data_IF_244316040279
#
_entry.id   IF_244316040279
#
_cell.length_a   1.000
_cell.length_b   1.000
_cell.length_c   1.000
_cell.angle_alpha   90.00
_cell.angle_beta   90.00
_cell.angle_gamma   90.00
#
_symmetry.space_group_name_H-M   'P 1'
#
loop_
_entity.id
_entity.type
_entity.pdbx_description
1 polymer ?
#
# COMPACT_ATOMS: atom_id res chain seq x y z
N UNK A 1 -32.42 39.70 -7.98
CA UNK A 1 -30.82 39.85 -8.08
C UNK A 1 -30.37 40.14 -6.50
N UNK A 2 -29.87 38.87 -6.18
CA UNK A 2 -29.77 39.25 -5.23
C UNK A 2 -27.77 39.33 -5.17
N UNK A 3 -27.21 40.24 -4.37
CA UNK A 3 -25.71 40.31 -4.17
C UNK A 3 -25.70 39.40 -3.40
N UNK A 4 -24.57 38.61 -3.13
CA UNK A 4 -24.38 38.10 -2.09
C UNK A 4 -22.95 38.55 -1.60
N UNK A 5 -22.41 39.34 -1.99
CA UNK A 5 -21.73 40.21 -1.43
C UNK A 5 -21.11 40.34 0.04
N UNK A 6 -20.03 40.05 0.40
CA UNK A 6 -19.30 40.07 2.14
C UNK A 6 -19.51 41.50 2.42
N UNK A 7 -19.32 42.56 1.46
CA UNK A 7 -19.81 43.35 1.79
C UNK A 7 -20.91 44.09 2.25
N UNK A 8 -22.59 43.56 2.21
CA UNK A 8 -23.64 43.47 2.05
C UNK A 8 -24.09 43.12 3.55
N UNK A 9 -22.97 42.22 4.34
CA UNK A 9 -23.30 41.64 5.46
C UNK A 9 -22.58 42.17 6.27
N UNK A 10 -21.21 42.88 6.09
CA UNK A 10 -20.88 44.35 7.15
C UNK A 10 -21.14 45.25 7.61
N UNK A 11 -21.87 45.62 6.64
CA UNK A 11 -22.99 46.94 6.72
C UNK A 11 -24.25 46.96 7.59
N UNK A 12 -24.77 45.53 7.62
CA UNK A 12 -26.15 45.40 8.53
C UNK A 12 -25.89 45.17 10.24
N UNK A 13 -24.54 45.37 10.61
CA UNK A 13 -24.62 45.34 12.07
C UNK A 13 -24.61 43.65 12.62
N UNK A 14 -23.43 43.32 13.49
CA UNK A 14 -23.59 41.62 13.36
C UNK A 14 -24.66 41.23 14.63
N UNK A 15 -25.40 42.13 15.00
CA UNK A 15 -26.72 42.52 16.08
C UNK A 15 -27.90 42.37 15.20
N UNK A 16 -28.30 42.38 14.33
CA UNK A 16 -29.49 42.21 12.98
C UNK A 16 -29.00 40.87 12.26
N UNK A 17 -28.52 40.09 11.94
CA UNK A 17 -28.01 39.21 11.58
C UNK A 17 -28.52 37.62 11.71
N UNK A 18 -29.14 37.72 12.65
CA UNK A 18 -29.89 36.34 13.75
C UNK A 18 -31.00 35.90 12.74
N UNK A 19 -31.00 34.48 12.37
CA UNK A 19 -32.45 34.00 11.57
C UNK A 19 -33.22 34.24 12.63
N UNK A 20 -34.49 34.91 11.96
CA UNK A 20 -35.94 35.12 12.90
C UNK A 20 -36.94 33.83 12.83
N UNK A 21 -36.77 32.98 11.79
CA UNK A 21 -37.35 31.39 11.19
C UNK A 21 -36.42 30.53 10.87
N UNK A 22 -37.05 29.61 11.09
CA UNK A 22 -36.16 28.00 10.29
C UNK A 22 -35.80 28.32 8.88
N UNK A 23 -36.50 29.13 7.77
CA UNK A 23 -36.14 29.15 6.08
C UNK A 23 -34.86 29.81 6.19
N UNK A 24 -34.72 31.21 7.02
CA UNK A 24 -33.89 32.04 7.11
C UNK A 24 -32.30 31.50 8.06
N UNK A 25 -32.70 30.52 8.30
CA UNK A 25 -31.70 29.65 9.30
C UNK A 25 -31.37 28.15 8.03
N UNK A 26 -31.87 28.08 7.16
CA UNK A 26 -31.48 27.25 6.09
C UNK A 26 -30.68 27.65 5.17
N UNK A 27 -31.17 28.90 4.60
CA UNK A 27 -30.82 29.92 3.44
C UNK A 27 -29.44 30.18 4.05
N UNK A 28 -29.25 30.75 5.53
CA UNK A 28 -27.71 31.25 5.89
C UNK A 28 -27.29 29.83 6.10
N UNK A 29 -27.44 28.52 6.56
CA UNK A 29 -26.69 27.58 6.42
C UNK A 29 -26.48 26.92 5.36
N UNK A 30 -27.16 27.05 3.82
CA UNK A 30 -26.77 27.03 2.77
C UNK A 30 -25.45 28.03 2.12
N UNK A 31 -25.83 29.09 2.57
CA UNK A 31 -25.00 30.55 2.41
C UNK A 31 -23.64 30.06 3.01
N UNK A 32 -23.77 29.95 4.35
CA UNK A 32 -22.35 29.20 5.03
C UNK A 32 -21.02 28.41 4.17
N UNK A 33 -22.16 27.32 3.94
CA UNK A 33 -21.52 26.13 3.42
C UNK A 33 -21.36 25.96 1.91
N UNK A 34 -21.85 27.26 0.95
CA UNK A 34 -22.11 27.23 -0.16
C UNK A 34 -20.52 28.46 -0.56
N UNK A 35 -20.56 29.52 0.42
CA UNK A 35 -19.47 30.53 0.06
C UNK A 35 -18.17 30.04 -0.09
N UNK A 36 -17.51 29.32 -1.15
CA UNK A 36 -16.45 28.53 -1.19
C UNK A 36 -15.23 29.65 -1.60
N UNK A 37 -14.95 30.47 -1.08
CA UNK A 37 -14.01 31.56 -2.01
C UNK A 37 -14.08 32.60 -0.36
N UNK A 38 -12.20 32.29 -0.18
CA UNK A 38 -10.91 33.04 0.60
C UNK A 38 -11.64 34.05 1.64
N UNK A 39 -12.52 34.29 2.16
CA UNK A 39 -13.01 34.36 3.46
C UNK A 39 -12.40 33.60 4.54
N UNK A 40 -11.13 34.18 4.97
CA UNK A 40 -10.84 33.29 6.12
C UNK A 40 -11.57 33.37 6.67
N UNK A 41 -11.99 32.03 7.96
CA UNK A 41 -12.56 31.62 8.78
C UNK A 41 -12.47 32.89 9.85
N UNK A 42 -11.33 32.60 10.33
CA UNK A 42 -10.79 33.75 10.88
C UNK A 42 -10.98 35.25 11.01
N UNK A 43 -11.26 35.70 9.70
CA UNK A 43 -11.86 37.07 9.85
C UNK A 43 -13.63 37.40 9.68
N UNK A 44 -14.29 36.12 9.67
CA UNK A 44 -15.58 35.88 10.19
C UNK A 44 -15.90 35.28 11.33
N UNK A 45 -15.00 34.71 12.32
CA UNK A 45 -15.00 34.98 13.44
C UNK A 45 -14.68 35.86 14.57
N UNK A 46 -13.27 36.86 13.73
CA UNK A 46 -13.64 38.14 14.82
C UNK A 46 -14.52 39.41 14.11
N UNK A 47 -15.69 39.00 12.84
CA UNK A 47 -16.12 39.65 12.26
C UNK A 47 -18.04 39.62 13.34
N UNK A 48 -17.94 38.53 14.14
CA UNK A 48 -19.01 37.97 14.57
C UNK A 48 -18.65 36.85 15.66
N UNK A 49 -19.23 37.18 16.75
CA UNK A 49 -19.06 36.20 17.91
C UNK A 49 -19.43 34.77 17.07
N UNK A 50 -18.29 34.30 16.71
CA UNK A 50 -18.22 32.28 16.10
C UNK A 50 -19.14 31.77 17.32
N UNK A 51 -18.56 31.88 18.46
CA UNK A 51 -19.60 30.94 19.74
C UNK A 51 -20.50 31.45 19.86
N UNK A 52 -21.13 32.49 19.89
CA UNK A 52 -22.69 32.92 19.46
C UNK A 52 -23.57 32.15 18.12
N UNK A 53 -22.61 32.12 16.82
CA UNK A 53 -23.42 31.47 15.78
C UNK A 53 -23.45 29.85 15.99
N UNK A 54 -21.98 29.65 16.74
CA UNK A 54 -22.21 27.98 16.92
C UNK A 54 -23.78 27.70 18.03
N UNK A 55 -23.03 28.60 18.99
CA UNK A 55 -25.14 28.21 20.15
C UNK A 55 -25.96 28.84 19.36
N UNK A 56 -26.21 29.70 18.25
CA UNK A 56 -27.35 29.50 17.92
C UNK A 56 -27.37 28.62 16.58
N UNK A 57 -26.92 27.89 15.80
CA UNK A 57 -26.67 26.64 15.38
C UNK A 57 -26.85 25.43 16.40
N UNK A 58 -26.45 25.11 17.21
CA UNK A 58 -26.50 23.99 18.54
C UNK A 58 -27.80 24.35 18.58
N UNK A 59 -28.31 25.58 18.96
CA UNK A 59 -29.82 25.21 19.01
C UNK A 59 -30.83 25.03 18.69
N UNK A 60 -30.64 25.28 17.12
CA UNK A 60 -31.81 25.34 16.37
C UNK A 60 -31.51 23.76 15.07
N UNK A 61 -29.96 23.09 15.09
CA UNK A 61 -29.85 21.92 14.30
C UNK A 61 -30.78 20.73 15.22
N UNK A 62 -30.99 20.62 16.40
CA UNK A 62 -31.81 19.97 16.49
C UNK A 62 -33.75 20.02 16.01
N UNK A 63 -33.83 21.11 15.47
CA UNK A 63 -35.09 21.23 14.53
C UNK A 63 -34.87 20.80 13.30
N UNK A 64 -33.59 20.77 12.53
CA UNK A 64 -33.36 20.71 11.36
C UNK A 64 -34.27 19.24 11.18
N UNK A 65 -34.95 18.71 9.55
CA UNK A 65 -35.49 17.66 8.95
C UNK A 65 -34.07 17.14 8.89
N UNK A 66 -34.00 15.68 9.37
CA UNK A 66 -32.87 14.95 8.54
C UNK A 66 -32.42 14.99 7.53
N UNK A 67 -33.16 15.04 6.19
CA UNK A 67 -33.03 15.24 5.24
C UNK A 67 -32.05 16.52 4.58
N UNK A 68 -32.66 17.39 5.23
CA UNK A 68 -31.59 18.68 5.51
C UNK A 68 -29.91 18.76 6.37
N UNK A 69 -30.39 18.20 7.46
CA UNK A 69 -29.11 17.99 7.64
C UNK A 69 -28.00 17.34 6.99
N UNK A 70 -28.60 16.04 6.31
CA UNK A 70 -27.68 15.14 5.43
C UNK A 70 -26.85 16.42 4.57
N UNK A 71 -28.11 17.06 3.55
CA UNK A 71 -27.87 17.71 2.61
C UNK A 71 -26.34 18.61 2.85
N UNK A 72 -26.74 19.27 4.30
CA UNK A 72 -25.57 20.29 4.58
C UNK A 72 -24.53 19.68 5.03
N UNK A 73 -23.98 18.16 5.52
CA UNK A 73 -23.12 17.86 5.94
C UNK A 73 -22.60 17.28 4.22
N UNK A 74 -23.11 17.28 3.13
CA UNK A 74 -22.73 16.64 2.17
C UNK A 74 -22.28 17.76 1.34
N UNK A 75 -23.26 18.90 1.46
CA UNK A 75 -22.26 19.99 1.32
C UNK A 75 -20.76 20.65 1.86
N UNK A 76 -20.84 20.34 3.18
CA UNK A 76 -19.47 20.30 4.20
C UNK A 76 -18.42 20.03 3.55
N UNK A 77 -18.81 18.23 3.63
CA UNK A 77 -17.38 17.05 2.59
C UNK A 77 -17.52 17.98 1.49
N UNK A 78 -18.16 18.19 0.49
CA UNK A 78 -17.60 18.56 -0.80
C UNK A 78 -16.72 20.02 -1.21
N UNK A 79 -17.37 20.94 -0.33
CA UNK A 79 -16.25 21.87 0.49
C UNK A 79 -15.20 22.28 1.33
N UNK A 80 -15.03 21.12 2.01
CA UNK A 80 -13.42 21.07 2.35
C UNK A 80 -13.76 21.66 3.49
N UNK A 81 -14.90 21.69 4.04
CA UNK A 81 -15.32 22.91 5.63
C UNK A 81 -15.51 21.85 6.43
N UNK A 82 -14.06 21.13 6.82
CA UNK A 82 -13.45 20.12 8.05
C UNK A 82 -14.01 21.02 9.16
N UNK A 83 -13.89 21.98 9.56
CA UNK A 83 -13.98 22.51 10.80
C UNK A 83 -15.89 22.27 11.16
N UNK A 84 -16.09 23.13 10.34
CA UNK A 84 -17.88 23.35 10.21
C UNK A 84 -18.20 21.81 10.15
N UNK A 85 -17.83 20.98 9.41
CA UNK A 85 -18.27 19.80 9.66
C UNK A 85 -18.29 18.85 10.85
N UNK A 86 -16.78 18.88 11.40
CA UNK A 86 -16.94 18.73 12.94
C UNK A 86 -17.75 19.18 14.03
N UNK A 87 -18.19 20.88 13.58
CA UNK A 87 -19.04 21.76 14.39
C UNK A 87 -20.88 20.70 14.34
N UNK A 88 -20.77 19.88 13.13
CA UNK A 88 -22.29 19.79 12.74
C UNK A 88 -22.24 18.32 13.05
N UNK A 89 -21.30 17.63 12.77
CA UNK A 89 -20.63 16.09 13.29
C UNK A 89 -20.95 16.19 15.23
N UNK A 90 -20.30 17.22 15.97
CA UNK A 90 -20.45 16.89 17.13
C UNK A 90 -22.05 17.47 17.76
N UNK A 91 -23.13 17.98 16.84
CA UNK A 91 -24.30 17.93 16.80
C UNK A 91 -25.16 16.88 16.46
N UNK A 92 -24.83 16.13 15.64
CA UNK A 92 -25.75 15.04 15.65
C UNK A 92 -25.26 13.54 16.29
N UNK A 93 -23.98 14.11 17.48
CA UNK A 93 -24.18 13.15 18.39
C UNK A 93 -24.62 13.78 19.81
N UNK A 94 -24.93 14.90 19.81
CA UNK A 94 -25.85 15.37 20.46
C UNK A 94 -27.34 15.00 20.27
N UNK A 95 -27.96 15.22 18.83
CA UNK A 95 -28.97 14.84 18.81
C UNK A 95 -29.67 13.30 19.00
N UNK A 96 -28.66 12.54 18.92
CA UNK A 96 -28.44 10.96 19.28
C UNK A 96 -29.12 10.75 20.97
N UNK A 97 -28.94 11.70 21.50
CA UNK A 97 -29.81 12.00 23.05
C UNK A 97 -31.15 12.21 22.87
N UNK A 98 -31.84 12.48 21.72
CA UNK A 98 -33.29 13.02 21.52
C UNK A 98 -34.10 11.52 20.68
N UNK A 99 -33.36 10.90 20.64
CA UNK A 99 -33.92 9.48 20.37
C UNK A 99 -33.80 8.79 18.54
N UNK A 100 -32.83 10.23 17.69
CA UNK A 100 -32.37 10.16 16.40
C UNK A 100 -31.39 9.15 16.33
N UNK A 101 -31.15 8.19 15.81
CA UNK A 101 -29.96 7.04 15.28
C UNK A 101 -30.05 7.48 14.11
N UNK A 102 -28.50 8.16 13.78
CA UNK A 102 -27.79 8.00 12.51
C UNK A 102 -27.14 6.70 12.43
N UNK A 103 -27.44 6.32 11.15
CA UNK A 103 -27.08 4.71 10.96
C UNK A 103 -25.92 4.43 10.08
N UNK A 104 -25.07 3.78 9.98
CA UNK A 104 -23.94 3.78 9.43
C UNK A 104 -24.37 3.84 7.88
N UNK A 105 -25.51 3.14 7.58
CA UNK A 105 -26.25 3.18 5.92
C UNK A 105 -26.54 4.76 5.59
N UNK A 106 -26.82 5.18 6.30
CA UNK A 106 -27.12 6.60 5.77
C UNK A 106 -25.89 7.57 5.90
N UNK A 107 -24.66 7.43 6.87
CA UNK A 107 -23.82 7.60 6.40
C UNK A 107 -22.79 7.55 5.42
N UNK A 108 -22.74 6.33 5.09
CA UNK A 108 -21.66 5.48 3.73
C UNK A 108 -21.66 6.40 2.59
N UNK A 109 -22.50 7.18 1.94
CA UNK A 109 -22.72 7.80 0.59
C UNK A 109 -21.37 9.23 1.31
N UNK A 110 -21.75 9.58 2.29
CA UNK A 110 -20.71 10.99 2.64
C UNK A 110 -19.46 10.34 2.82
N UNK A 111 -19.19 8.89 3.30
CA UNK A 111 -18.01 8.46 3.61
C UNK A 111 -17.32 8.30 2.45
N UNK A 112 -17.36 7.27 1.56
CA UNK A 112 -17.31 7.13 0.40
C UNK A 112 -16.88 8.41 -0.45
N UNK A 113 -17.62 9.65 -0.65
CA UNK A 113 -17.48 10.92 -0.93
C UNK A 113 -16.40 11.74 -0.42
N UNK A 114 -15.72 11.63 0.75
CA UNK A 114 -14.72 11.70 1.66
C UNK A 114 -13.52 11.45 1.06
N UNK A 115 -13.65 10.59 0.99
CA UNK A 115 -12.39 9.46 0.33
C UNK A 115 -12.16 9.70 -1.21
N UNK A 116 -12.44 9.89 -1.57
CA UNK A 116 -12.70 10.47 -3.06
C UNK A 116 -12.23 12.00 -3.10
N UNK A 117 -12.83 12.98 -2.68
CA UNK A 117 -12.49 14.20 -2.03
C UNK A 117 -11.30 14.56 -1.45
N UNK A 118 -10.62 13.80 -0.68
CA UNK A 118 -9.42 13.27 0.18
C UNK A 118 -8.56 12.82 -0.95
N UNK A 119 -8.63 12.20 -1.82
CA UNK A 119 -7.22 11.62 -2.43
C UNK A 119 -7.33 12.50 -3.61
N UNK A 120 -8.42 13.38 -3.99
CA UNK A 120 -8.53 14.50 -5.01
C UNK A 120 -7.31 15.80 -4.54
N UNK A 121 -7.24 15.68 -3.05
CA UNK A 121 -6.43 16.95 -2.24
C UNK A 121 -4.64 17.06 -2.47
N UNK A 122 -4.11 15.87 -3.79
CA UNK A 122 -3.24 15.91 -3.93
C UNK A 122 -2.48 17.18 -4.41
N UNK A 123 -1.42 17.98 -3.71
CA UNK A 123 -1.07 19.28 -3.78
C UNK A 123 0.51 19.89 -3.51
N UNK A 124 0.53 19.66 -1.68
CA UNK A 124 1.42 19.93 -1.63
C UNK A 124 1.74 19.09 -0.26
N UNK A 125 3.39 18.59 -1.04
CA UNK A 125 4.26 17.16 0.04
C UNK A 125 4.70 17.96 1.29
N UNK A 126 4.06 18.77 2.20
CA UNK A 126 4.83 19.59 3.27
C UNK A 126 3.93 19.80 3.71
N UNK A 127 2.34 20.35 3.87
CA UNK A 127 1.35 21.45 4.56
C UNK A 127 -0.11 20.51 4.88
N UNK A 128 -0.12 19.48 4.64
CA UNK A 128 -0.98 18.39 4.77
C UNK A 128 -1.63 18.31 6.41
N UNK A 129 -1.87 19.96 6.64
CA UNK A 129 -2.53 18.95 8.31
C UNK A 129 -3.03 18.10 8.14
N UNK A 130 -2.97 16.82 8.63
CA UNK A 130 -4.25 15.89 9.10
C UNK A 130 -5.62 16.37 9.70
N UNK A 131 -5.70 17.43 9.51
CA UNK A 131 -6.60 18.10 10.68
C UNK A 131 -7.82 18.94 9.42
N UNK A 132 -7.09 19.17 8.00
CA UNK A 132 -7.71 19.69 6.71
C UNK A 132 -8.49 17.85 6.19
N UNK A 133 -8.58 16.86 6.17
CA UNK A 133 -8.86 15.52 5.96
C UNK A 133 -10.05 15.14 6.25
N UNK A 134 -11.21 14.70 5.48
CA UNK A 134 -12.65 15.15 5.96
C UNK A 134 -13.06 13.46 6.29
N UNK A 135 -11.96 12.38 5.97
CA UNK A 135 -12.55 11.31 6.51
C UNK A 135 -12.17 11.10 7.93
N UNK A 136 -11.13 11.90 8.62
CA UNK A 136 -11.36 11.38 10.01
C UNK A 136 -12.43 11.73 10.66
N UNK A 137 -12.37 13.45 10.54
CA UNK A 137 -13.45 13.92 11.18
C UNK A 137 -14.89 12.94 10.93
N UNK A 138 -15.37 12.58 9.82
CA UNK A 138 -16.18 11.78 9.54
C UNK A 138 -16.66 10.15 10.33
N UNK A 139 -15.39 9.54 10.29
CA UNK A 139 -14.87 8.18 11.44
C UNK A 139 -15.13 8.53 12.96
N UNK A 140 -14.81 9.47 13.35
CA UNK A 140 -15.35 10.10 14.65
C UNK A 140 -16.96 9.95 15.20
N UNK A 141 -17.58 9.88 14.29
CA UNK A 141 -19.11 9.62 14.59
C UNK A 141 -19.23 8.31 15.48
N UNK A 142 -20.09 8.08 16.27
CA UNK A 142 -20.23 7.01 17.12
C UNK A 142 -21.13 5.48 15.77
N UNK A 143 -21.78 6.01 15.13
CA UNK A 143 -21.76 5.59 13.74
C UNK A 143 -20.91 4.52 12.82
N UNK A 144 -19.77 5.35 13.13
CA UNK A 144 -18.47 4.44 12.41
C UNK A 144 -18.47 3.65 13.29
N UNK A 145 -18.54 3.41 14.40
CA UNK A 145 -18.15 2.19 15.18
C UNK A 145 -18.99 0.58 15.30
N UNK A 146 -20.20 1.14 14.45
CA UNK A 146 -21.40 0.07 13.94
C UNK A 146 -21.09 0.17 12.52
N UNK A 147 -20.09 0.30 11.99
CA UNK A 147 -20.14 0.02 10.27
C UNK A 147 -20.00 -1.16 9.87
N UNK A 148 -20.89 -1.74 8.81
CA UNK A 148 -21.07 -2.96 8.53
C UNK A 148 -19.67 -3.47 7.97
N UNK A 149 -19.42 -4.81 8.02
CA UNK A 149 -17.94 -4.67 7.55
C UNK A 149 -18.21 -4.74 6.06
N UNK A 150 -19.19 -5.29 5.06
CA UNK A 150 -18.97 -4.88 3.78
C UNK A 150 -18.83 -3.43 3.43
N UNK A 151 -19.38 -2.64 4.15
CA UNK A 151 -19.28 -0.85 3.85
C UNK A 151 -18.13 -0.40 4.61
N UNK A 152 -17.24 -1.50 5.28
CA UNK A 152 -15.92 -0.54 6.02
C UNK A 152 -14.76 -1.20 4.14
N UNK A 153 -15.37 -2.24 3.78
CA UNK A 153 -14.13 -2.80 2.93
C UNK A 153 -14.50 -1.99 1.28
N UNK A 154 -15.84 -1.74 1.15
CA UNK A 154 -16.02 -0.75 0.28
C UNK A 154 -15.61 0.59 0.31
N UNK A 155 -15.72 1.04 1.51
CA UNK A 155 -14.27 2.49 1.76
C UNK A 155 -12.76 2.22 1.64
N UNK A 156 -12.32 1.28 1.94
CA UNK A 156 -10.87 0.50 2.08
C UNK A 156 -10.83 0.46 0.08
N UNK A 157 -11.59 -0.01 -0.94
CA UNK A 157 -11.58 -0.80 -2.30
C UNK A 157 -11.77 0.71 -2.97
N UNK A 158 -12.79 2.02 -2.38
CA UNK A 158 -12.80 3.31 -2.72
C UNK A 158 -11.35 4.01 -2.33
N UNK A 159 -10.60 3.86 -1.35
CA UNK A 159 -9.30 4.64 -0.94
C UNK A 159 -8.39 3.96 -1.55
N UNK A 160 -8.31 2.28 -1.37
CA UNK A 160 -7.05 2.19 -2.70
C UNK A 160 -7.63 2.41 -3.94
N UNK A 161 -8.26 2.73 -4.59
CA UNK A 161 -8.86 2.68 -6.10
C UNK A 161 -8.19 4.41 -6.01
N UNK A 162 -8.48 5.69 -5.44
CA UNK A 162 -7.91 6.66 -5.81
C UNK A 162 -6.50 7.02 -5.72
N UNK A 163 -5.58 5.55 -5.37
CA UNK A 163 -4.13 5.81 -5.71
C UNK A 163 -3.62 6.96 -5.55
N UNK A 164 -3.84 7.74 -4.13
CA UNK A 164 -3.26 9.01 -4.04
C UNK A 164 -2.31 8.44 -2.31
N UNK A 165 -1.58 9.63 -2.10
CA UNK A 165 -0.83 9.43 -1.03
C UNK A 165 -1.58 9.39 0.23
N UNK A 166 -2.73 10.36 -0.08
CA UNK A 166 -3.74 10.46 0.71
C UNK A 166 -4.55 9.13 1.07
N UNK A 167 -4.69 8.01 0.23
CA UNK A 167 -4.83 6.71 0.28
C UNK A 167 -4.33 6.01 1.88
N UNK A 168 -3.22 6.40 2.30
CA UNK A 168 -2.84 5.98 3.79
C UNK A 168 -3.55 6.02 4.51
N UNK A 169 -3.54 7.19 5.10
CA UNK A 169 -4.30 7.87 6.00
C UNK A 169 -5.61 7.41 5.94
N UNK A 170 -6.18 7.40 5.18
CA UNK A 170 -7.86 6.81 4.42
C UNK A 170 -8.10 5.37 5.25
N UNK A 171 -6.57 4.32 4.71
CA UNK A 171 -6.94 3.01 4.94
C UNK A 171 -6.28 2.96 6.56
N UNK A 172 -5.17 3.25 7.05
CA UNK A 172 -5.00 3.50 8.30
C UNK A 172 -5.84 3.76 9.41
N UNK A 173 -7.06 4.83 9.10
CA UNK A 173 -8.54 5.13 9.72
C UNK A 173 -9.46 3.89 9.67
N UNK A 174 -9.58 3.83 8.23
CA UNK A 174 -10.11 2.22 8.35
C UNK A 174 -9.82 1.18 8.88
N UNK A 175 -8.78 0.66 8.85
CA UNK A 175 -8.40 -0.36 9.94
C UNK A 175 -8.57 0.05 11.37
N UNK A 176 -8.43 1.05 11.78
CA UNK A 176 -9.00 1.22 13.25
C UNK A 176 -10.05 1.27 13.78
N UNK A 177 -11.09 1.05 12.66
CA UNK A 177 -12.25 0.43 13.18
C UNK A 177 -13.04 -0.81 13.65
N UNK A 178 -13.46 -1.34 14.38
CA UNK A 178 -13.95 -2.52 14.65
C UNK A 178 -14.79 -3.16 14.11
N UNK A 179 -15.35 -2.95 12.87
CA UNK A 179 -15.24 -3.82 11.52
C UNK A 179 -14.65 -4.16 10.58
N UNK A 180 -13.36 -3.75 10.87
CA UNK A 180 -11.90 -4.17 10.22
C UNK A 180 -11.93 -5.36 10.52
N UNK A 181 -11.68 -5.58 11.80
CA UNK A 181 -11.07 -7.09 12.44
C UNK A 181 -12.32 -7.94 12.62
N UNK A 182 -13.32 -7.67 11.81
CA UNK A 182 -13.83 -9.04 11.56
C UNK A 182 -14.06 -8.90 9.98
N UNK A 183 -13.44 -8.62 8.89
CA UNK A 183 -13.07 -8.56 7.81
C UNK A 183 -12.99 -9.96 7.86
N UNK A 184 -13.28 -11.18 6.57
CA UNK A 184 -12.99 -12.47 5.94
C UNK A 184 -11.90 -12.43 5.15
N UNK A 185 -11.02 -13.54 4.99
CA UNK A 185 -10.02 -13.59 4.43
C UNK A 185 -10.35 -13.12 2.83
N UNK A 186 -11.21 -13.76 2.22
CA UNK A 186 -11.93 -13.93 0.81
C UNK A 186 -11.78 -12.26 0.50
N UNK A 187 -12.36 -11.10 1.51
CA UNK A 187 -12.78 -9.81 1.41
C UNK A 187 -11.64 -9.22 1.87
N UNK A 188 -10.73 -9.55 2.22
CA UNK A 188 -9.37 -9.05 2.50
C UNK A 188 -8.66 -9.30 1.46
N UNK A 189 -8.55 -10.20 0.58
CA UNK A 189 -7.76 -10.88 0.08
C UNK A 189 -7.71 -9.86 -1.39
N UNK A 190 -9.07 -9.23 -1.76
CA UNK A 190 -9.41 -8.42 -2.86
C UNK A 190 -8.54 -6.78 -2.80
N UNK A 191 -8.98 -6.50 -1.50
CA UNK A 191 -7.99 -5.34 -0.78
C UNK A 191 -6.89 -5.56 -0.99
N UNK A 192 -5.96 -6.69 -0.66
CA UNK A 192 -4.40 -6.73 -0.40
C UNK A 192 -4.26 -6.94 -2.03
N UNK A 193 -4.85 -7.41 -2.73
CA UNK A 193 -4.22 -7.10 -4.43
C UNK A 193 -5.21 -6.24 -4.89
N UNK A 194 -5.72 -4.61 -4.36
CA UNK A 194 -6.03 -3.78 -5.18
C UNK A 194 -4.53 -2.77 -4.49
N UNK A 195 -4.20 -3.08 -3.28
CA UNK A 195 -3.03 -2.21 -3.15
C UNK A 195 -1.90 -2.59 -3.25
N UNK A 196 -1.55 -3.73 -3.83
CA UNK A 196 -0.53 -4.55 -4.51
C UNK A 196 -0.41 -3.96 -5.97
N UNK A 197 -1.87 -3.95 -6.90
CA UNK A 197 -2.06 -3.41 -8.30
C UNK A 197 -1.20 -1.75 -7.80
N UNK A 198 -1.66 -1.19 -7.19
CA UNK A 198 -1.65 0.07 -6.90
C UNK A 198 -0.01 0.65 -6.15
N UNK A 199 0.91 -0.27 -6.04
CA UNK A 199 1.88 -0.41 -5.76
C UNK A 199 2.29 0.41 -3.95
N UNK A 200 0.93 0.56 -3.15
CA UNK A 200 0.74 1.16 -1.80
C UNK A 200 1.25 0.02 -1.17
N UNK A 201 2.21 -0.25 -0.95
CA UNK A 201 2.62 -0.62 0.10
C UNK A 201 2.49 -0.47 1.50
N UNK A 202 2.40 0.46 2.12
CA UNK A 202 1.74 1.53 3.23
C UNK A 202 0.29 0.49 3.43
N UNK A 203 -0.26 0.92 2.59
CA UNK A 203 -1.80 0.40 2.53
C UNK A 203 -1.69 -1.24 3.14
N UNK A 204 -1.10 -2.15 2.49
CA UNK A 204 -0.51 -3.55 2.69
C UNK A 204 -0.16 -3.62 3.63
N UNK A 205 0.37 -2.94 4.54
CA UNK A 205 1.08 -2.73 5.54
C UNK A 205 0.21 -2.77 6.87
N UNK A 206 -0.74 -1.94 6.68
CA UNK A 206 -1.78 -1.44 7.63
C UNK A 206 -2.79 -2.74 7.36
N UNK A 207 -3.13 -3.35 6.19
CA UNK A 207 -4.06 -4.79 5.79
C UNK A 207 -3.36 -5.66 6.30
N UNK A 208 -1.85 -5.74 6.78
CA UNK A 208 -1.72 -7.09 7.29
C UNK A 208 -1.75 -6.84 9.11
N UNK A 209 -2.09 -6.07 9.47
CA UNK A 209 -2.57 -6.29 10.91
C UNK A 209 -4.13 -6.74 11.11
N UNK A 210 -4.66 -7.10 9.73
CA UNK A 210 -6.40 -7.60 10.23
C UNK A 210 -5.82 -9.05 10.39
N UNK A 211 -6.35 -9.59 11.56
CA UNK A 211 -6.49 -10.88 11.58
C UNK A 211 -7.05 -12.24 10.47
N UNK A 212 -7.69 -11.68 9.79
CA UNK A 212 -7.70 -12.74 8.57
C UNK A 212 -6.58 -12.09 7.89
N UNK A 213 -5.40 -11.64 8.06
CA UNK A 213 -4.16 -11.84 6.91
C UNK A 213 -3.83 -13.17 7.08
N UNK A 214 -3.46 -13.88 8.28
CA UNK A 214 -3.26 -14.88 8.62
C UNK A 214 -3.64 -16.07 7.67
N UNK A 215 -4.76 -16.16 7.62
CA UNK A 215 -5.20 -16.96 6.57
C UNK A 215 -5.80 -16.90 5.21
N UNK A 216 -5.03 -15.93 4.90
CA UNK A 216 -5.09 -15.66 3.76
C UNK A 216 -4.34 -16.52 2.64
N UNK A 217 -4.69 -17.03 1.41
CA UNK A 217 -4.29 -18.55 0.65
C UNK A 217 -2.77 -18.07 -0.04
N UNK A 218 -1.97 -18.92 0.19
CA UNK A 218 -0.35 -18.63 -0.48
C UNK A 218 -0.68 -18.05 -2.09
N UNK A 219 -1.78 -18.47 -2.70
CA UNK A 219 -2.01 -18.13 -4.33
C UNK A 219 -2.13 -16.46 -4.36
N UNK A 220 -2.95 -16.17 -3.55
CA UNK A 220 -3.52 -14.82 -3.08
C UNK A 220 -2.81 -13.80 -3.05
N UNK A 221 -2.00 -14.13 -1.67
CA UNK A 221 -0.25 -13.15 -1.28
C UNK A 221 0.78 -13.49 -2.98
N UNK A 222 0.85 -14.72 -3.74
CA UNK A 222 1.78 -14.59 -4.68
C UNK A 222 1.32 -13.73 -5.73
N UNK A 223 -0.08 -13.58 -5.88
CA UNK A 223 -0.54 -12.91 -7.29
C UNK A 223 -0.69 -11.55 -6.73
N UNK A 224 -0.69 -11.12 -5.02
CA UNK A 224 -0.61 -9.66 -5.08
C UNK A 224 0.61 -9.06 -4.96
N UNK A 225 1.98 -10.19 -4.72
CA UNK A 225 3.50 -9.96 -5.04
C UNK A 225 3.95 -9.92 -6.33
N UNK A 226 3.47 -10.40 -7.28
CA UNK A 226 3.03 -10.62 -8.67
C UNK A 226 2.85 -9.40 -9.62
N UNK A 227 1.69 -8.98 -8.81
CA UNK A 227 0.75 -7.55 -9.33
C UNK A 227 1.98 -6.30 -8.43
N UNK A 228 1.89 -6.16 -7.38
CA UNK A 228 3.07 -5.50 -6.83
C UNK A 228 4.72 -5.24 -7.69
N UNK A 229 5.08 -6.45 -8.46
CA UNK A 229 6.49 -6.18 -8.89
C UNK A 229 6.04 -5.78 -10.41
N UNK A 230 5.00 -5.62 -10.96
CA UNK A 230 4.63 -5.43 -12.15
C UNK A 230 4.25 -3.79 -12.09
N UNK A 231 3.59 -3.62 -11.21
CA UNK A 231 3.31 -1.73 -10.88
C UNK A 231 4.33 -1.17 -10.64
N UNK A 232 5.68 -1.54 -10.51
CA UNK A 232 6.42 -0.48 -9.92
C UNK A 232 7.19 0.10 -11.32
N UNK A 233 6.93 0.94 -11.94
CA UNK A 233 7.12 2.03 -12.70
C UNK A 233 8.52 2.59 -12.31
N UNK A 234 8.42 3.25 -11.01
CA UNK A 234 9.32 4.56 -10.15
C UNK A 234 10.03 3.39 -9.52
N UNK A 235 11.06 4.04 -9.26
CA UNK A 235 12.07 3.37 -7.98
C UNK A 235 11.70 3.58 -6.45
N UNK A 236 11.57 2.21 -5.93
CA UNK A 236 10.65 2.40 -4.56
C UNK A 236 12.00 3.26 -3.41
N UNK A 237 11.49 4.19 -3.58
CA UNK A 237 11.59 4.64 -1.79
C UNK A 237 12.11 4.39 -0.86
N UNK A 238 12.98 4.79 0.11
CA UNK A 238 13.16 3.74 0.90
C UNK A 238 12.52 3.26 1.83
N UNK A 239 11.15 3.87 2.10
CA UNK A 239 10.09 3.48 2.72
C UNK A 239 9.57 2.40 1.92
N UNK A 240 9.33 2.35 0.77
CA UNK A 240 8.55 1.18 -0.02
C UNK A 240 9.38 -0.02 0.36
N UNK A 241 10.82 -0.10 0.38
CA UNK A 241 11.31 -1.37 0.46
C UNK A 241 10.84 -2.01 1.88
N UNK A 242 10.54 -1.26 3.12
CA UNK A 242 10.33 -1.85 3.96
C UNK A 242 9.18 -2.31 4.84
N UNK A 243 8.09 -1.35 3.53
CA UNK A 243 7.05 -2.13 3.43
C UNK A 243 6.78 -3.79 2.51
N UNK A 244 7.45 -3.11 1.24
CA UNK A 244 7.34 -4.94 1.13
C UNK A 244 8.16 -5.87 1.41
N UNK A 245 8.61 -5.67 2.70
CA UNK A 245 9.42 -6.50 3.86
C UNK A 245 8.61 -7.21 4.61
N UNK A 246 7.51 -6.07 4.99
CA UNK A 246 6.19 -6.69 5.75
C UNK A 246 5.06 -7.37 4.74
N UNK A 247 5.09 -7.60 3.46
CA UNK A 247 4.46 -8.34 2.56
C UNK A 247 5.07 -10.18 2.97
N UNK A 248 5.94 -9.68 2.42
CA UNK A 248 7.07 -10.97 2.17
C UNK A 248 7.25 -11.96 3.73
N UNK A 249 7.51 -11.10 4.91
CA UNK A 249 7.64 -11.59 5.83
C UNK A 249 6.33 -12.41 6.66
N UNK A 250 5.24 -11.63 6.01
CA UNK A 250 3.71 -12.01 6.57
C UNK A 250 3.71 -13.61 5.26
N UNK A 251 3.92 -12.99 3.87
CA UNK A 251 3.67 -14.19 3.47
C UNK A 251 4.81 -15.77 3.78
N UNK A 252 5.72 -15.74 3.90
CA UNK A 252 6.73 -16.05 4.46
C UNK A 252 6.20 -16.92 5.74
N UNK A 253 5.86 -16.17 6.92
CA UNK A 253 5.77 -16.71 8.26
C UNK A 253 4.51 -17.66 8.15
N UNK A 254 3.85 -16.99 7.41
CA UNK A 254 2.18 -18.33 7.40
C UNK A 254 2.31 -19.08 6.12
N UNK A 255 3.23 -19.38 4.92
CA UNK A 255 3.01 -20.32 4.09
C UNK A 255 4.62 -20.75 3.64
N UNK A 256 5.56 -20.70 4.00
CA UNK A 256 6.96 -21.55 4.02
C UNK A 256 6.65 -23.04 3.94
N UNK A 257 5.67 -23.64 3.71
CA UNK A 257 5.53 -24.80 3.64
C UNK A 257 6.01 -25.31 2.26
N UNK A 258 6.61 -26.82 1.90
CA UNK A 258 6.66 -27.00 0.77
C UNK A 258 5.97 -26.63 -0.53
N UNK A 259 4.81 -26.88 -0.39
CA UNK A 259 3.81 -25.85 -1.51
C UNK A 259 3.43 -24.34 -1.36
N UNK A 260 3.39 -23.87 -0.13
CA UNK A 260 3.79 -22.37 -0.31
C UNK A 260 4.92 -21.67 -1.16
N UNK A 261 6.07 -22.19 -1.00
CA UNK A 261 7.48 -22.25 -1.23
C UNK A 261 7.17 -22.46 -3.06
N UNK A 262 6.32 -23.36 -3.72
CA UNK A 262 6.35 -23.36 -4.88
C UNK A 262 5.17 -22.52 -5.55
N UNK A 263 4.24 -21.57 -5.07
CA UNK A 263 3.62 -20.76 -5.32
C UNK A 263 3.89 -19.62 -5.20
N UNK A 264 4.66 -19.26 -4.31
CA UNK A 264 5.53 -18.06 -4.45
C UNK A 264 6.49 -17.70 -5.69
N UNK A 265 7.30 -18.90 -5.94
CA UNK A 265 8.16 -19.18 -6.80
C UNK A 265 8.51 -18.33 -8.03
N UNK A 266 6.99 -18.28 -8.46
CA UNK A 266 6.81 -17.59 -10.01
C UNK A 266 6.49 -15.99 -9.66
N UNK A 267 6.45 -15.50 -8.28
CA UNK A 267 6.59 -14.19 -8.09
C UNK A 267 8.30 -14.39 -7.89
N UNK A 268 8.62 -14.78 -7.14
CA UNK A 268 10.23 -14.50 -6.82
C UNK A 268 10.73 -14.24 -8.08
N UNK A 269 10.75 -15.05 -9.27
CA UNK A 269 11.35 -15.17 -10.22
C UNK A 269 10.98 -13.98 -11.33
N UNK A 270 9.38 -13.54 -11.07
CA UNK A 270 9.25 -12.21 -11.58
C UNK A 270 9.86 -10.88 -11.51
N UNK A 271 10.10 -11.07 -9.75
CA UNK A 271 10.87 -10.26 -9.52
C UNK A 271 12.21 -9.91 -9.05
N UNK A 272 13.33 -11.17 -9.51
CA UNK A 272 14.47 -11.05 -10.00
C UNK A 272 14.56 -10.96 -11.60
N UNK A 273 13.01 -11.13 -12.11
CA UNK A 273 13.66 -10.36 -13.85
C UNK A 273 13.35 -9.00 -13.96
N UNK A 274 12.51 -8.52 -13.23
CA UNK A 274 12.34 -7.05 -13.02
C UNK A 274 13.27 -6.35 -12.47
N UNK A 275 13.82 -6.86 -11.64
CA UNK A 275 14.75 -6.17 -11.15
C UNK A 275 16.14 -6.03 -11.54
N UNK A 276 16.44 -6.75 -12.69
CA UNK A 276 17.42 -6.43 -13.43
C UNK A 276 17.60 -5.55 -14.63
N UNK A 277 16.02 -5.36 -15.54
CA UNK A 277 15.78 -4.31 -16.06
C UNK A 277 15.91 -2.57 -15.72
N UNK A 278 15.45 -2.71 -14.25
CA UNK A 278 15.88 -1.45 -13.32
C UNK A 278 16.90 -1.30 -12.32
N UNK A 279 17.73 -1.89 -12.14
CA UNK A 279 18.79 -2.29 -11.64
C UNK A 279 18.68 -2.23 -9.86
N UNK A 280 17.17 -2.52 -9.19
CA UNK A 280 16.51 -2.67 -8.28
C UNK A 280 17.01 -3.79 -7.43
N UNK A 281 17.98 -3.53 -6.78
CA UNK A 281 18.52 -4.52 -5.73
C UNK A 281 17.65 -4.92 -4.40
N UNK A 282 16.48 -4.60 -4.66
CA UNK A 282 15.40 -4.28 -3.58
C UNK A 282 14.64 -5.94 -3.24
N UNK A 283 14.11 -6.99 -3.77
CA UNK A 283 13.28 -7.81 -3.78
C UNK A 283 14.10 -8.70 -3.07
N UNK A 284 15.22 -9.24 -3.06
CA UNK A 284 15.97 -10.18 -2.31
C UNK A 284 16.48 -9.67 -1.36
N UNK A 285 17.01 -8.50 -1.16
CA UNK A 285 16.91 -8.21 0.04
C UNK A 285 16.48 -8.22 1.38
N UNK A 286 14.63 -8.64 0.81
CA UNK A 286 13.78 -8.45 1.60
C UNK A 286 13.53 -9.93 1.80
N UNK A 287 14.44 -11.03 0.69
CA UNK A 287 14.17 -12.23 2.00
C UNK A 287 14.95 -12.58 3.18
N UNK A 288 14.51 -12.06 4.74
CA UNK A 288 15.03 -12.54 5.02
C UNK A 288 16.04 -13.81 5.29
N UNK A 289 17.17 -14.56 5.41
CA UNK A 289 17.89 -15.89 5.56
C UNK A 289 16.94 -16.71 6.25
N UNK A 290 16.40 -15.90 7.50
CA UNK A 290 15.20 -17.09 8.46
C UNK A 290 14.61 -17.19 7.76
N UNK A 291 13.97 -17.10 6.71
CA UNK A 291 12.37 -17.10 5.86
C UNK A 291 13.06 -17.91 4.61
N UNK A 292 14.47 -18.39 4.45
CA UNK A 292 14.71 -18.90 3.19
C UNK A 292 14.99 -20.66 3.96
N UNK A 293 15.25 -20.74 5.44
CA UNK A 293 15.66 -21.87 6.04
C UNK A 293 14.75 -23.11 5.34
N UNK A 294 13.10 -22.43 5.24
CA UNK A 294 12.15 -24.13 5.11
C UNK A 294 12.39 -24.02 3.19
N UNK A 295 13.24 -23.20 2.85
CA UNK A 295 12.76 -23.56 1.40
C UNK A 295 13.44 -25.09 0.93
N UNK A 296 12.76 -25.88 0.23
CA UNK A 296 12.90 -27.14 -0.46
C UNK A 296 14.63 -26.87 -1.48
N UNK A 297 15.20 -28.25 -1.28
CA UNK A 297 16.42 -27.89 -2.18
C UNK A 297 15.76 -27.60 -3.74
N UNK A 298 14.49 -28.17 -4.21
CA UNK A 298 14.94 -27.91 -5.73
C UNK A 298 14.01 -26.17 -5.83
N UNK A 299 13.47 -25.93 -4.44
CA UNK A 299 13.03 -24.40 -4.72
C UNK A 299 14.36 -23.70 -4.78
N UNK A 300 15.77 -23.94 -3.90
CA UNK A 300 16.40 -23.15 -3.59
C UNK A 300 17.26 -23.38 -5.20
N UNK A 301 17.09 -24.62 -6.04
CA UNK A 301 17.90 -24.74 -7.58
C UNK A 301 17.55 -24.18 -8.26
N UNK A 302 16.26 -23.49 -8.50
CA UNK A 302 14.94 -22.51 -9.31
C UNK A 302 15.36 -21.57 -8.72
N UNK A 303 15.93 -20.96 -7.44
CA UNK A 303 16.38 -19.83 -7.19
C UNK A 303 17.70 -19.31 -7.15
N UNK A 304 18.61 -19.94 -7.16
CA UNK A 304 19.54 -20.20 -7.47
C UNK A 304 19.90 -19.91 -8.98
N UNK A 305 19.36 -20.71 -10.17
CA UNK A 305 19.34 -20.58 -11.60
C UNK A 305 18.62 -19.45 -11.86
N UNK A 306 17.61 -18.91 -11.43
CA UNK A 306 17.35 -17.70 -11.73
C UNK A 306 18.18 -16.53 -11.34
N UNK A 307 18.81 -16.42 -10.27
CA UNK A 307 19.84 -15.65 -10.23
C UNK A 307 20.37 -15.70 -10.84
N UNK A 308 21.71 -16.58 -11.61
CA UNK A 308 22.68 -16.95 -12.88
C UNK A 308 22.32 -16.26 -14.19
N UNK A 309 20.94 -16.64 -14.53
CA UNK A 309 19.97 -15.48 -15.14
C UNK A 309 19.84 -14.31 -15.32
N UNK A 310 20.52 -13.94 -14.21
CA UNK A 310 20.04 -11.92 -13.91
C UNK A 310 20.40 -11.61 -13.44
N UNK A 311 21.55 -12.03 -12.48
CA UNK A 311 22.73 -10.64 -11.70
C UNK A 311 23.19 -12.05 -10.68
N UNK A 312 24.66 -12.30 -10.74
CA UNK A 312 24.91 -13.39 -10.02
C UNK A 312 25.79 -13.19 -8.93
N UNK A 313 25.41 -11.63 -8.18
CA UNK A 313 25.27 -11.15 -6.68
C UNK A 313 24.15 -11.51 -5.81
N UNK A 314 23.20 -12.04 -6.84
CA UNK A 314 22.09 -12.46 -6.10
C UNK A 314 22.43 -14.38 -5.60
N UNK A 315 22.96 -15.10 -6.48
CA UNK A 315 23.29 -16.24 -6.76
C UNK A 315 24.22 -16.51 -5.54
N UNK A 316 24.99 -15.31 -4.86
CA UNK A 316 26.25 -15.29 -4.14
C UNK A 316 25.67 -15.55 -2.37
N UNK A 317 23.99 -14.67 -2.22
CA UNK A 317 23.18 -14.49 -1.17
C UNK A 317 23.07 -15.96 -0.79
N UNK A 318 22.32 -16.34 -1.97
CA UNK A 318 21.29 -17.97 -2.02
C UNK A 318 21.98 -18.60 -1.47
N UNK A 319 23.45 -18.88 -2.17
CA UNK A 319 24.18 -19.61 -1.97
C UNK A 319 24.86 -19.92 -0.37
N UNK A 320 24.97 -18.74 -0.04
CA UNK A 320 25.45 -18.80 1.27
C UNK A 320 24.27 -19.24 2.39
N UNK A 321 23.12 -20.10 2.18
CA UNK A 321 21.58 -20.45 2.71
C UNK A 321 22.46 -22.01 3.13
N UNK A 322 22.19 -22.56 4.25
CA UNK A 322 22.34 -24.11 4.54
C UNK A 322 21.93 -24.84 3.80
N UNK A 323 20.56 -24.39 3.23
CA UNK A 323 20.43 -25.76 2.41
C UNK A 323 21.07 -25.50 0.86
N UNK A 324 21.51 -24.62 0.59
CA UNK A 324 22.95 -24.96 -0.66
C UNK A 324 24.02 -26.10 -0.48
N UNK A 325 24.33 -26.49 0.90
CA UNK A 325 25.00 -27.48 1.35
C UNK A 325 24.44 -29.20 0.98
N UNK A 326 23.10 -29.13 1.21
CA UNK A 326 22.29 -30.19 0.61
C UNK A 326 22.33 -30.66 -1.02
N UNK A 327 22.66 -29.34 -1.86
CA UNK A 327 22.77 -30.00 -3.27
C UNK A 327 23.84 -30.97 -3.72
N UNK A 328 23.19 -32.05 -4.61
CA UNK A 328 23.84 -32.89 -5.06
C UNK A 328 25.00 -32.82 -6.31
N UNK A 329 25.52 -33.80 -7.10
CA UNK A 329 26.20 -33.40 -7.97
C UNK A 329 25.32 -33.21 -9.03
N UNK A 330 24.14 -33.79 -9.23
CA UNK A 330 23.22 -33.63 -10.79
C UNK A 330 22.79 -31.93 -10.68
N UNK A 331 22.46 -31.73 -9.26
CA UNK A 331 21.74 -30.31 -9.10
C UNK A 331 22.83 -29.30 -8.99
N UNK A 332 24.27 -29.73 -8.61
CA UNK A 332 25.62 -29.03 -9.26
C UNK A 332 26.27 -28.80 -10.18
N UNK A 333 25.98 -30.26 -11.17
CA UNK A 333 25.96 -29.71 -12.82
C UNK A 333 25.42 -29.35 -13.46
N UNK A 334 23.68 -29.41 -13.48
CA UNK A 334 22.85 -28.34 -13.54
C UNK A 334 22.59 -26.87 -13.31
N UNK A 335 23.17 -26.21 -12.07
CA UNK A 335 23.94 -24.71 -11.89
C UNK A 335 25.21 -24.17 -12.98
N UNK A 336 25.93 -25.57 -13.09
CA UNK A 336 26.97 -25.43 -13.89
C UNK A 336 26.00 -25.07 -15.37
N UNK A 337 25.90 -25.67 -16.18
CA UNK A 337 25.27 -25.70 -17.04
C UNK A 337 24.53 -24.61 -16.96
N UNK A 338 23.63 -24.14 -16.32
CA UNK A 338 22.91 -22.57 -16.18
C UNK A 338 23.50 -21.38 -16.36
N UNK A 339 25.05 -21.74 -15.76
CA UNK A 339 25.96 -20.22 -15.26
C UNK A 339 27.22 -20.56 -16.84
N UNK A 340 26.89 -21.73 -17.56
CA UNK A 340 27.83 -21.79 -19.17
C UNK A 340 26.55 -20.78 -19.70
N UNK A 341 25.15 -21.46 -19.97
CA UNK A 341 24.07 -20.43 -20.58
C UNK A 341 24.52 -18.98 -20.69
N UNK A 342 24.54 -18.56 -19.43
CA UNK A 342 24.25 -17.27 -19.17
C UNK A 342 25.67 -16.38 -19.69
N UNK A 343 26.39 -16.69 -18.93
CA UNK A 343 27.86 -16.35 -19.49
C UNK A 343 28.63 -15.57 -17.95
N UNK A 344 29.40 -14.78 -18.28
CA UNK A 344 30.28 -13.82 -17.11
C UNK A 344 30.08 -14.35 -15.57
N UNK A 345 29.87 -15.27 -15.20
CA UNK A 345 30.16 -15.54 -14.16
C UNK A 345 30.86 -17.01 -13.13
N UNK A 346 32.40 -16.43 -13.81
CA UNK A 346 33.73 -17.14 -12.91
C UNK A 346 33.35 -17.72 -11.85
N UNK A 347 33.21 -16.14 -10.30
CA UNK A 347 33.22 -16.55 -9.56
C UNK A 347 31.74 -17.50 -8.59
N UNK A 348 30.97 -18.11 -9.49
CA UNK A 348 29.96 -18.76 -9.30
C UNK A 348 30.29 -20.01 -9.88
N UNK A 349 31.21 -20.25 -10.87
CA UNK A 349 31.46 -21.33 -11.16
C UNK A 349 32.65 -22.03 -9.63
N UNK A 350 33.79 -20.97 -9.33
CA UNK A 350 34.88 -21.05 -8.17
C UNK A 350 33.89 -21.71 -7.31
N UNK A 351 32.73 -20.83 -6.63
CA UNK A 351 31.93 -21.09 -5.70
C UNK A 351 31.23 -22.96 -5.89
N UNK A 352 30.73 -22.98 -7.40
CA UNK A 352 29.96 -24.70 -7.37
C UNK A 352 31.65 -25.21 -6.86
N UNK A 353 32.83 -25.19 -7.58
CA UNK A 353 33.60 -26.12 -7.59
C UNK A 353 34.29 -26.29 -5.95
N UNK A 354 33.74 -25.59 -5.09
CA UNK A 354 34.38 -25.33 -3.88
C UNK A 354 32.97 -26.19 -2.42
N UNK A 355 31.98 -26.43 -3.68
CA UNK A 355 31.47 -27.53 -3.24
C UNK A 355 31.65 -28.97 -2.83
N UNK A 356 31.31 -29.45 -1.58
CA UNK A 356 31.65 -30.90 -1.34
C UNK A 356 31.56 -32.16 -2.08
N UNK A 357 30.09 -31.60 -2.93
CA UNK A 357 29.54 -32.60 -3.44
C UNK A 357 30.07 -32.32 -4.71
N UNK A 358 31.01 -31.87 -5.07
CA UNK A 358 31.87 -31.18 -6.54
C UNK A 358 32.28 -32.68 -7.29
N UNK A 359 33.09 -33.27 -6.16
CA UNK A 359 33.99 -34.47 -6.75
C UNK A 359 33.18 -35.64 -7.32
N UNK A 360 32.25 -35.53 -6.70
CA UNK A 360 31.10 -36.51 -7.45
C UNK A 360 29.81 -36.39 -8.38
N UNK A 361 30.66 -34.68 -9.50
CA UNK A 361 29.92 -34.91 -10.89
C UNK A 361 30.23 -35.80 -11.37
N UNK A 362 29.87 -35.96 -12.85
CA UNK A 362 30.02 -36.78 -13.93
C UNK A 362 31.02 -36.05 -14.71
N UNK A 363 32.43 -36.96 -14.63
CA UNK A 363 33.30 -35.60 -15.64
C UNK A 363 33.27 -35.26 -16.80
N UNK A 364 31.97 -36.41 -17.18
CA UNK A 364 31.59 -36.03 -18.79
C UNK A 364 30.46 -34.68 -18.81
N UNK A 365 29.67 -34.14 -18.06
CA UNK A 365 29.05 -33.24 -17.90
C UNK A 365 29.63 -32.00 -17.47
N UNK A 366 30.46 -32.34 -16.63
CA UNK A 366 31.25 -30.82 -15.91
C UNK A 366 31.89 -30.43 -17.18
N UNK A 367 33.04 -31.58 -18.28
CA UNK A 367 33.76 -31.20 -19.27
C UNK A 367 32.50 -30.28 -20.20
N UNK A 368 31.80 -31.02 -20.27
CA UNK A 368 30.30 -30.50 -21.72
C UNK A 368 30.19 -29.11 -20.96
N UNK A 369 29.67 -28.70 -19.51
CA UNK A 369 29.39 -27.42 -19.35
C UNK A 369 30.76 -26.37 -19.10
N UNK A 370 31.79 -27.25 -19.06
CA UNK A 370 33.05 -26.12 -19.19
C UNK A 370 33.60 -26.12 -20.09
N UNK A 371 33.32 -26.18 -21.60
CA UNK A 371 33.81 -26.09 -22.96
C UNK A 371 32.58 -25.05 -23.14
N UNK A 372 31.53 -25.60 -22.77
CA UNK A 372 30.06 -24.07 -23.03
C UNK A 372 30.77 -23.20 -22.80
N UNK A 373 31.26 -22.99 -21.37
CA UNK A 373 31.77 -21.34 -20.52
C UNK A 373 32.84 -21.21 -21.68
N UNK A 374 33.73 -21.92 -22.09
CA UNK A 374 34.95 -21.07 -22.62
C UNK A 374 34.47 -20.59 -23.78
N UNK A 375 33.64 -21.70 -24.36
CA UNK A 375 33.27 -21.56 -26.13
C UNK A 375 32.47 -19.37 -26.07
N UNK A 376 31.91 -19.36 -24.35
CA UNK A 376 31.01 -17.90 -24.58
C UNK A 376 32.16 -16.57 -24.08
N UNK A 377 32.75 -17.19 -23.55
CA UNK A 377 33.95 -16.49 -22.97
C UNK A 377 35.16 -15.71 -23.87
N UNK A 378 34.66 -16.33 -25.22
CA UNK A 378 35.72 -15.71 -26.22
C UNK A 378 34.28 -14.50 -27.26
N UNK A 379 33.46 -14.52 -27.22
CA UNK A 379 32.50 -13.73 -27.60
C UNK A 379 31.81 -12.58 -26.71
N UNK A 380 32.21 -12.38 -25.84
CA UNK A 380 31.81 -11.02 -24.96
C UNK A 380 33.08 -10.28 -23.89
N UNK A 381 34.12 -10.60 -24.56
CA UNK A 381 35.55 -10.02 -24.45
C UNK A 381 35.59 -8.41 -25.39
N UNK A 382 34.97 -7.83 -24.11
CA UNK A 382 35.39 -6.38 -24.25
C UNK A 382 36.75 -6.27 -23.99
N UNK A 383 37.66 -5.66 -24.59
CA UNK A 383 39.25 -5.87 -24.50
C UNK A 383 39.87 -4.90 -22.35
N UNK A 384 39.34 -5.82 -21.55
CA UNK A 384 40.11 -5.75 -20.40
C UNK A 384 40.79 -7.14 -20.15
N UNK A 385 42.24 -6.55 -19.73
CA UNK A 385 43.29 -7.28 -19.53
C UNK A 385 43.34 -8.65 -18.42
N UNK A 386 41.80 -9.56 -17.99
CA UNK A 386 41.58 -10.68 -17.11
C UNK A 386 42.17 -12.01 -17.95
N UNK A 387 42.60 -12.44 -19.11
CA UNK A 387 42.86 -13.21 -19.65
C UNK A 387 43.61 -14.56 -19.06
N UNK A 388 44.16 -14.31 -18.02
CA UNK A 388 45.15 -15.27 -17.05
C UNK A 388 44.43 -16.29 -16.54
N UNK A 389 43.23 -15.83 -16.09
CA UNK A 389 42.83 -16.85 -14.90
C UNK A 389 41.76 -18.20 -15.38
N UNK A 390 41.19 -18.15 -16.16
CA UNK A 390 40.16 -19.03 -17.36
C UNK A 390 40.87 -20.50 -17.17
N UNK A 391 42.14 -20.37 -17.67
CA UNK A 391 43.43 -21.29 -17.84
C UNK A 391 43.91 -22.76 -16.46
N UNK A 392 43.27 -21.85 -15.53
CA UNK A 392 43.56 -22.40 -14.49
C UNK A 392 42.59 -23.71 -13.78
N UNK A 393 41.57 -23.08 -13.95
CA UNK A 393 40.57 -23.64 -13.71
C UNK A 393 39.70 -25.10 -14.52
N UNK A 394 40.86 -24.97 -15.53
CA UNK A 394 40.62 -26.60 -16.60
C UNK A 394 41.67 -27.61 -16.18
N UNK A 395 42.75 -26.60 -15.44
CA UNK A 395 44.03 -28.12 -15.57
C UNK A 395 44.04 -28.96 -14.02
N UNK A 396 42.48 -28.78 -13.05
CA UNK A 396 42.55 -29.11 -11.93
C UNK A 396 41.15 -30.22 -12.30
#
# INVERSE_FOLDING_TARGET
MWDPSPSYYRSLGASHCAPTNMEELQDFLHLVFNSSGSIDPAKVADAADFSSWRRLFMSTATQLPPEEAWALLGTAVERRQVHELKCCLWELKTMRRAGHEVTAGQLLPLWQRAVELDALTQGHPGVGDPYTMRLPALLELPAAQHLPVDAAVALMSTALDAASTCSIFAVQRICSLPSFWSIIPEQLAGLVQAAAKAADYSSIRYLSSAPAFNDLSPAVLAAAMEAATGAQQTPPTRDARDDIRVLWRSAAAIHLTADGCALMMPALLASLQNATLNGRVACLVLLDVASLNSISVDGLLRLLEAALQHRSRFFDRIWGMPQAELLDSQQLGQLLCCAAKWGGHQAVVERICQHSAWSSIDPAEMTASLLQLAGQGNNQRSPSTDGEQCKAALEV
#
